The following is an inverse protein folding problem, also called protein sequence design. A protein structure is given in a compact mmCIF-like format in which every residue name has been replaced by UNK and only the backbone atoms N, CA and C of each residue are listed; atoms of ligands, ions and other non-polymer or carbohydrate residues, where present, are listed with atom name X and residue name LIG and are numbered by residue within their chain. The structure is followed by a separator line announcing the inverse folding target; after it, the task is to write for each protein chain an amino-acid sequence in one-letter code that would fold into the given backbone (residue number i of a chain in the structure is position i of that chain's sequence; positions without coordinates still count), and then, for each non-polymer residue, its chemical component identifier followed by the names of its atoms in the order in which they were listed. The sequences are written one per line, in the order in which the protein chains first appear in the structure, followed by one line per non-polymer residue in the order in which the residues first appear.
data_IF_988731417422
#
_entry.id   IF_988731417422
#
_cell.length_a   1.000
_cell.length_b   1.000
_cell.length_c   1.000
_cell.angle_alpha   90.00
_cell.angle_beta   90.00
_cell.angle_gamma   90.00
#
_symmetry.space_group_name_H-M   'P 1'
#
loop_
_entity.id
_entity.type
_entity.pdbx_description
1 polymer ?
#
# COMPACT_ATOMS: atom_id res chain seq x y z
N UNK A 1 -15.85 -5.88 46.21
CA UNK A 1 -14.08 -5.95 45.08
C UNK A 1 -14.64 -6.40 43.59
N UNK A 2 -13.69 -5.74 42.92
CA UNK A 2 -14.21 -5.40 41.37
C UNK A 2 -12.95 -6.59 40.94
N UNK A 3 -13.83 -7.65 39.80
CA UNK A 3 -13.06 -8.73 39.24
C UNK A 3 -13.36 -8.14 38.09
N UNK A 4 -11.49 -8.30 37.50
CA UNK A 4 -11.63 -7.91 35.96
C UNK A 4 -11.80 -9.31 34.85
N UNK A 5 -12.81 -8.34 33.80
CA UNK A 5 -12.95 -9.10 32.66
C UNK A 5 -12.10 -9.97 31.79
N UNK A 6 -11.28 -8.49 31.49
CA UNK A 6 -10.16 -8.73 29.91
C UNK A 6 -9.75 -7.37 30.30
N UNK A 7 -8.34 -7.71 29.75
CA UNK A 7 -7.20 -6.63 29.52
C UNK A 7 -7.68 -6.09 27.78
N UNK A 8 -7.66 -5.15 27.72
CA UNK A 8 -8.23 -4.11 26.62
C UNK A 8 -6.96 -3.38 25.93
N UNK A 9 -6.41 -3.09 26.74
CA UNK A 9 -5.00 -2.20 26.00
C UNK A 9 -4.04 -1.85 27.07
N UNK A 10 -2.71 -1.97 26.28
CA UNK A 10 -1.81 -1.84 27.24
C UNK A 10 -0.95 -0.11 26.51
N UNK A 11 -0.39 0.75 27.78
CA UNK A 11 0.46 1.55 27.50
C UNK A 11 1.40 1.82 28.23
N UNK A 12 2.52 2.72 28.24
CA UNK A 12 3.58 3.22 29.40
C UNK A 12 2.67 4.78 29.60
N UNK A 13 2.95 4.72 30.58
CA UNK A 13 2.24 6.27 31.25
C UNK A 13 3.38 6.20 32.41
N UNK A 14 4.41 7.38 32.68
CA UNK A 14 5.21 7.80 33.45
C UNK A 14 6.43 6.97 34.12
N UNK A 15 6.73 6.02 33.03
CA UNK A 15 8.01 4.93 33.18
C UNK A 15 6.62 3.58 34.10
N UNK A 16 5.59 4.06 34.04
CA UNK A 16 4.91 2.03 34.89
C UNK A 16 4.10 1.71 33.68
N UNK A 17 4.22 0.63 33.13
CA UNK A 17 3.36 -0.52 31.99
C UNK A 17 1.26 -0.09 32.77
N UNK A 18 0.69 0.31 32.32
CA UNK A 18 -0.58 0.22 32.59
C UNK A 18 -1.28 -0.63 31.52
N UNK A 19 -1.91 -1.30 32.30
CA UNK A 19 -3.38 -2.03 31.54
C UNK A 19 -4.47 -1.43 31.64
N UNK A 20 -5.10 -1.32 30.58
CA UNK A 20 -6.91 -1.12 30.64
C UNK A 20 -7.58 -2.44 30.74
N UNK A 21 -8.08 -2.18 32.06
CA UNK A 21 -8.89 -3.60 32.34
C UNK A 21 -10.31 -3.09 32.32
N UNK A 22 -11.16 -4.31 31.43
CA UNK A 22 -12.37 -4.24 31.19
C UNK A 22 -13.04 -4.93 32.81
N UNK A 23 -14.02 -4.37 33.15
CA UNK A 23 -14.66 -4.57 35.22
C UNK A 23 -15.75 -5.53 34.91
N UNK A 24 -16.07 -6.90 35.02
CA UNK A 24 -17.37 -8.07 35.32
C UNK A 24 -18.62 -6.85 35.57
N UNK A 25 -19.46 -6.83 34.99
CA UNK A 25 -20.55 -6.06 35.17
C UNK A 25 -20.69 -4.55 34.89
N UNK A 26 -19.78 -4.24 34.18
CA UNK A 26 -19.34 -2.76 33.79
C UNK A 26 -19.29 -2.59 32.72
N UNK A 27 -20.18 -1.73 31.65
CA UNK A 27 -19.85 -1.33 30.61
C UNK A 27 -18.04 -0.66 30.79
N UNK A 28 -17.85 -0.26 29.39
CA UNK A 28 -16.76 -0.40 28.54
C UNK A 28 -16.12 1.08 29.02
N UNK A 29 -16.83 2.05 29.24
CA UNK A 29 -17.08 3.66 29.32
C UNK A 29 -16.43 3.29 30.79
N UNK A 30 -16.49 2.41 31.79
CA UNK A 30 -15.75 2.55 33.54
C UNK A 30 -14.33 1.88 33.14
N UNK A 31 -13.63 1.64 31.93
CA UNK A 31 -12.81 0.52 32.03
C UNK A 31 -11.49 1.95 32.87
N UNK A 32 -10.49 1.04 33.35
CA UNK A 32 -9.45 1.61 34.22
C UNK A 32 -8.34 1.95 33.77
N UNK A 33 -7.09 2.51 33.91
CA UNK A 33 -6.08 2.26 33.64
C UNK A 33 -4.91 1.80 35.23
N UNK A 34 -4.60 0.57 35.12
CA UNK A 34 -4.09 0.41 36.44
C UNK A 34 -3.06 -0.34 35.86
N UNK A 35 -1.76 0.01 36.67
CA UNK A 35 0.18 -0.39 36.54
C UNK A 35 -0.23 -2.45 36.87
N UNK A 36 0.60 -2.68 36.50
CA UNK A 36 1.35 -3.85 36.46
C UNK A 36 1.13 -4.77 37.36
N UNK A 37 1.33 -3.68 38.58
CA UNK A 37 1.62 -4.27 39.89
C UNK A 37 0.16 -4.39 40.71
N UNK A 38 -1.14 -3.85 40.34
CA UNK A 38 -2.47 -4.08 40.37
C UNK A 38 -3.01 -5.54 39.89
N UNK A 39 -2.19 -6.17 38.83
CA UNK A 39 -2.80 -7.37 38.04
C UNK A 39 -1.96 -8.41 38.88
N UNK A 40 -1.28 -8.70 40.17
CA UNK A 40 -1.08 -9.94 39.91
C UNK A 40 -2.07 -10.34 39.94
N UNK A 41 -1.72 -11.91 39.65
CA UNK A 41 -3.12 -13.27 39.28
C UNK A 41 -3.79 -12.87 38.15
N UNK A 42 -3.62 -11.93 37.42
CA UNK A 42 -3.57 -11.91 36.14
C UNK A 42 -3.67 -11.63 34.80
N UNK A 43 -1.96 -12.88 35.39
CA UNK A 43 -0.88 -12.96 33.65
C UNK A 43 -1.32 -13.60 32.78
N UNK A 44 -2.23 -14.37 33.26
CA UNK A 44 -3.01 -15.16 31.35
C UNK A 44 -3.68 -14.25 30.80
N UNK A 45 -4.44 -13.45 31.36
CA UNK A 45 -5.59 -12.51 30.86
C UNK A 45 -4.77 -11.25 29.79
N UNK A 46 -3.40 -10.76 30.78
CA UNK A 46 -2.34 -10.32 30.54
C UNK A 46 -1.49 -10.45 28.76
N UNK A 47 -1.12 -12.54 28.62
CA UNK A 47 -0.90 -12.64 27.59
C UNK A 47 -1.69 -12.84 26.89
N UNK A 48 -3.01 -13.45 26.73
CA UNK A 48 -3.84 -13.69 25.47
C UNK A 48 -3.91 -11.67 25.07
N UNK A 49 -4.04 -11.03 25.78
CA UNK A 49 -4.06 -9.77 25.48
C UNK A 49 -2.66 -9.45 24.04
N UNK A 50 -1.55 -10.07 24.95
CA UNK A 50 -0.32 -9.44 24.30
C UNK A 50 -0.23 -10.80 22.61
N UNK A 51 -0.75 -11.48 23.03
CA UNK A 51 -0.92 -12.89 21.72
C UNK A 51 -1.95 -12.45 20.68
N UNK A 52 -3.19 -11.39 21.34
CA UNK A 52 -3.82 -10.89 20.26
C UNK A 52 -3.49 -9.36 20.04
N UNK A 53 -2.73 -8.97 20.36
CA UNK A 53 -2.26 -7.75 20.06
C UNK A 53 -0.89 -8.24 18.89
N UNK A 54 -0.25 -8.67 18.94
CA UNK A 54 0.96 -9.45 18.18
C UNK A 54 0.13 -9.72 16.33
N UNK A 55 -1.19 -10.59 17.17
CA UNK A 55 -1.49 -11.26 16.08
C UNK A 55 -2.18 -9.52 15.01
N UNK A 56 -2.48 -9.39 15.57
CA UNK A 56 -3.19 -7.49 15.06
C UNK A 56 -2.38 -6.88 14.44
N UNK A 57 -1.38 -6.80 14.73
CA UNK A 57 -0.03 -5.79 14.29
C UNK A 57 0.14 -6.72 12.68
N UNK A 58 0.13 -7.57 13.32
CA UNK A 58 1.00 -8.59 11.60
C UNK A 58 -0.31 -8.49 10.46
N UNK A 59 -1.53 -8.51 11.00
CA UNK A 59 -2.91 -8.45 9.72
C UNK A 59 -2.73 -6.88 9.54
N UNK A 60 -1.75 -5.98 10.48
CA UNK A 60 -2.07 -4.61 10.36
C UNK A 60 -0.92 -4.33 8.70
N UNK A 61 0.26 -5.03 9.37
CA UNK A 61 1.52 -5.31 8.05
C UNK A 61 1.17 -5.57 7.04
N UNK A 62 0.69 -6.84 6.64
CA UNK A 62 0.24 -7.47 5.62
C UNK A 62 -0.83 -6.59 4.69
N UNK A 63 -1.98 -6.45 5.50
CA UNK A 63 -3.06 -4.98 4.91
C UNK A 63 -2.17 -3.80 4.32
N UNK A 64 -1.42 -3.59 5.19
CA UNK A 64 -0.56 -2.47 4.38
C UNK A 64 0.50 -2.55 3.05
N UNK A 65 1.17 -3.89 3.68
CA UNK A 65 1.79 -4.42 2.00
C UNK A 65 0.91 -4.35 0.95
N UNK A 66 -0.28 -5.55 1.03
CA UNK A 66 -0.96 -5.67 0.16
C UNK A 66 -1.19 -4.66 -0.53
N UNK A 67 -2.02 -3.26 0.44
CA UNK A 67 -2.14 -2.03 -0.16
C UNK A 67 -0.82 -1.11 -0.74
N UNK A 68 -0.28 -1.43 -0.78
CA UNK A 68 1.30 -0.85 -1.35
C UNK A 68 1.22 -1.52 -2.94
N UNK A 69 1.04 -2.97 -3.14
CA UNK A 69 1.59 -3.72 -4.11
C UNK A 69 0.45 -3.29 -5.21
N UNK A 70 -0.84 -3.22 -4.89
CA UNK A 70 -2.08 -2.83 -5.42
C UNK A 70 -1.85 -1.39 -5.64
N UNK A 71 -1.55 -0.59 -4.80
CA UNK A 71 -0.80 0.78 -5.49
C UNK A 71 0.15 0.69 -6.64
N UNK A 72 1.02 0.16 -6.30
CA UNK A 72 2.43 -0.18 -7.16
C UNK A 72 1.60 -0.71 -8.66
N UNK A 73 1.11 -1.52 -8.51
CA UNK A 73 0.64 -2.44 -10.00
C UNK A 73 -0.77 -1.61 -10.72
N UNK A 74 -1.44 -0.74 -9.85
CA UNK A 74 -2.00 0.49 -10.76
C UNK A 74 -1.93 1.48 -11.25
N UNK A 75 -0.20 1.61 -10.36
CA UNK A 75 0.31 2.65 -11.39
C UNK A 75 1.46 2.48 -12.16
N UNK A 76 1.62 1.17 -12.11
CA UNK A 76 2.21 0.15 -13.17
C UNK A 76 1.63 0.17 -14.91
N UNK A 77 0.39 -0.46 -14.31
CA UNK A 77 -0.65 -0.69 -15.69
C UNK A 77 -0.78 0.87 -16.06
N UNK A 78 -1.01 1.98 -15.30
CA UNK A 78 -1.16 3.75 -15.98
C UNK A 78 -0.19 3.84 -16.83
N UNK A 79 0.90 3.59 -16.36
CA UNK A 79 2.48 3.99 -17.32
C UNK A 79 2.66 3.31 -18.40
N UNK A 80 1.72 1.85 -18.36
CA UNK A 80 1.99 1.03 -19.38
C UNK A 80 1.12 1.74 -20.55
N UNK A 81 -0.28 2.14 -19.77
CA UNK A 81 -1.23 2.38 -21.14
C UNK A 81 -0.47 4.03 -21.85
N UNK A 82 -0.17 4.58 -21.02
CA UNK A 82 0.70 6.08 -21.15
C UNK A 82 1.78 5.83 -22.25
N UNK A 83 2.55 4.89 -21.94
CA UNK A 83 3.86 4.40 -23.01
C UNK A 83 2.93 4.20 -24.88
N UNK A 84 2.10 3.00 -24.30
CA UNK A 84 1.56 2.42 -25.47
C UNK A 84 1.13 3.55 -26.37
N UNK A 85 0.16 4.70 -25.98
CA UNK A 85 -0.16 5.50 -26.55
C UNK A 85 0.92 6.16 -27.19
N UNK A 86 2.39 6.76 -26.65
CA UNK A 86 2.58 6.97 -26.84
C UNK A 86 3.71 6.40 -28.02
N UNK A 87 4.00 5.66 -28.04
CA UNK A 87 4.56 4.23 -29.11
C UNK A 87 3.55 4.02 -30.61
N UNK A 88 2.29 4.34 -30.00
CA UNK A 88 1.27 4.10 -31.58
C UNK A 88 1.16 5.57 -32.20
N UNK A 89 1.46 6.67 -31.10
CA UNK A 89 1.64 7.69 -31.90
C UNK A 89 3.27 7.86 -32.54
N UNK A 90 4.12 7.50 -32.31
CA UNK A 90 5.37 7.30 -32.40
C UNK A 90 5.45 6.26 -33.97
N UNK A 91 4.69 5.46 -34.26
CA UNK A 91 4.39 4.64 -35.48
C UNK A 91 4.25 5.36 -36.25
N UNK A 92 2.41 5.59 -35.78
CA UNK A 92 1.76 6.58 -37.37
C UNK A 92 2.37 7.64 -37.47
N UNK A 93 3.61 8.44 -37.18
CA UNK A 93 4.15 9.19 -37.82
C UNK A 93 5.29 8.70 -38.35
N UNK A 94 5.83 7.96 -38.10
CA UNK A 94 7.00 6.69 -39.15
C UNK A 94 6.44 6.31 -40.29
N UNK A 95 4.47 6.06 -40.29
CA UNK A 95 4.23 5.92 -41.83
C UNK A 95 3.78 6.56 -42.55
N UNK A 96 3.33 7.92 -41.61
CA UNK A 96 2.96 9.22 -43.01
C UNK A 96 4.11 9.85 -42.99
N UNK A 97 5.38 10.05 -42.88
CA UNK A 97 7.10 10.08 -43.27
C UNK A 97 7.28 9.48 -44.15
N UNK A 98 6.98 7.76 -43.95
CA UNK A 98 7.49 7.15 -45.14
C UNK A 98 6.79 7.17 -46.22
N UNK A 99 5.72 7.72 -46.56
CA UNK A 99 5.49 8.27 -47.56
C UNK A 99 5.47 9.45 -47.96
N UNK A 100 6.04 10.18 -47.83
CA UNK A 100 6.42 11.53 -48.34
C UNK A 100 7.83 11.87 -48.64
N UNK A 101 8.70 10.48 -49.08
CA UNK A 101 9.53 10.27 -49.79
C UNK A 101 9.69 9.18 -50.90
N UNK A 102 8.36 9.50 -51.62
CA UNK A 102 8.36 9.49 -52.76
C UNK A 102 8.11 10.50 -53.63
N UNK A 103 9.01 11.34 -52.92
CA UNK A 103 9.32 12.66 -54.10
C UNK A 103 10.95 12.14 -54.71
N UNK A 104 11.87 11.21 -53.91
CA UNK A 104 12.87 10.79 -53.97
C UNK A 104 13.25 10.23 -55.92
N UNK A 105 11.96 10.22 -56.63
CA UNK A 105 11.85 10.08 -58.08
C UNK A 105 12.67 11.11 -58.95
N UNK A 106 12.93 12.05 -58.56
CA UNK A 106 13.31 13.50 -59.09
C UNK A 106 14.61 13.03 -59.62
N UNK A 107 15.81 12.04 -59.20
CA UNK A 107 16.75 12.54 -59.54
C UNK A 107 16.92 11.43 -60.74
N UNK A 108 15.69 10.55 -61.70
CA UNK A 108 15.80 9.85 -62.63
C UNK A 108 15.64 10.07 -63.60
N UNK A 109 14.88 11.76 -63.69
CA UNK A 109 13.96 12.64 -64.86
C UNK A 109 15.31 13.15 -65.41
N UNK A 110 16.40 13.08 -64.20
CA UNK A 110 18.02 14.15 -64.92
C UNK A 110 19.16 13.61 -65.65
N UNK A 111 18.77 11.71 -65.81
CA UNK A 111 19.88 11.19 -66.40
C UNK A 111 19.00 11.13 -67.92
N UNK A 112 18.03 11.63 -68.09
CA UNK A 112 17.18 11.05 -69.48
C UNK A 112 17.42 12.42 -70.33
N UNK A 113 18.04 13.65 -69.85
CA UNK A 113 18.22 15.07 -70.63
C UNK A 113 19.66 14.82 -70.72
N UNK A 114 20.46 14.25 -70.08
CA UNK A 114 21.93 14.49 -70.75
C UNK A 114 22.55 13.58 -71.40
N UNK A 115 21.52 12.61 -72.53
CA UNK A 115 22.37 11.71 -73.16
C UNK A 115 21.40 12.08 -74.56
N UNK A 116 21.11 13.47 -74.84
CA UNK A 116 21.04 13.84 -76.18
C UNK A 116 22.66 14.70 -76.48
#
# INVERSE_FOLDING_TARGET
MYEPELIVAERLAKGVTQFQVKWSGYESRHNTWEPIEHLAGCEDMIADFKKREVERIKGLEEAASMKRAQKEAAHAEKVAAEAALAAAAIRLAKQATGAANAAEVVHETVEELRNE
#
